data_IF_131446462792
#
_entry.id   IF_131446462792
#
_cell.length_a   1.000
_cell.length_b   1.000
_cell.length_c   1.000
_cell.angle_alpha   90.00
_cell.angle_beta   90.00
_cell.angle_gamma   90.00
#
_symmetry.space_group_name_H-M   'P 1'
#
loop_
_entity.id
_entity.type
_entity.pdbx_description
1 polymer ?
#
# COMPACT_ATOMS: atom_id res chain seq x y z
N UNK A 1 -4.84 -16.59 -9.15
CA UNK A 1 -4.04 -15.69 -9.79
C UNK A 1 -4.10 -15.15 -8.58
N UNK A 2 -2.78 -14.91 -8.31
CA UNK A 2 -2.23 -14.13 -7.11
C UNK A 2 -2.26 -12.75 -7.06
N UNK A 3 -3.59 -11.93 -6.29
CA UNK A 3 -3.90 -10.46 -6.57
C UNK A 3 -2.28 -10.02 -5.76
N UNK A 4 -2.12 -10.79 -4.66
CA UNK A 4 -1.45 -9.46 -3.71
C UNK A 4 0.13 -10.08 -3.77
N UNK A 5 0.57 -10.73 -5.11
CA UNK A 5 2.04 -10.79 -5.26
C UNK A 5 2.83 -9.72 -5.67
N UNK A 6 1.94 -8.53 -6.82
CA UNK A 6 3.30 -7.51 -7.06
C UNK A 6 2.60 -6.19 -5.81
N UNK A 7 1.63 -5.99 -4.70
CA UNK A 7 1.90 -5.73 -3.84
C UNK A 7 2.93 -5.94 -2.70
N UNK A 8 2.83 -7.59 -2.50
CA UNK A 8 4.02 -8.13 -1.92
C UNK A 8 5.44 -7.59 -2.09
N UNK A 9 5.67 -7.65 -3.52
CA UNK A 9 6.83 -7.08 -4.06
C UNK A 9 6.62 -5.78 -4.11
N UNK A 10 5.85 -5.16 -4.39
CA UNK A 10 6.33 -3.47 -4.80
C UNK A 10 5.98 -2.23 -3.66
N UNK A 11 5.22 -2.91 -2.94
CA UNK A 11 5.18 -2.16 -1.90
C UNK A 11 6.28 -1.82 -1.01
N UNK A 12 6.10 -3.57 -0.78
CA UNK A 12 7.57 -3.95 0.29
C UNK A 12 8.94 -3.12 0.11
N UNK A 13 8.91 -3.05 -1.28
CA UNK A 13 10.37 -2.53 -1.62
C UNK A 13 10.32 -1.36 -1.54
N UNK A 14 9.44 -0.27 -1.61
CA UNK A 14 9.13 0.87 -1.96
C UNK A 14 9.14 0.94 -0.09
N UNK A 15 8.34 0.87 0.62
CA UNK A 15 8.69 0.99 2.58
C UNK A 15 9.50 0.79 2.81
N UNK A 16 10.22 -0.85 2.12
CA UNK A 16 11.25 -1.07 2.79
C UNK A 16 12.46 -0.33 2.68
N UNK A 17 12.92 0.16 1.66
CA UNK A 17 13.67 1.33 1.59
C UNK A 17 13.49 3.08 1.94
N UNK A 18 12.29 3.48 2.11
CA UNK A 18 11.80 4.42 2.83
C UNK A 18 12.44 4.02 4.36
N UNK A 19 12.12 2.67 4.77
CA UNK A 19 12.68 2.38 6.37
C UNK A 19 13.70 2.40 6.52
N UNK A 20 14.68 2.00 5.46
CA UNK A 20 16.01 2.14 5.78
C UNK A 20 16.75 3.46 5.66
N UNK A 21 16.28 4.09 4.44
CA UNK A 21 16.46 5.73 5.10
C UNK A 21 16.36 6.51 6.08
N UNK A 22 15.19 6.20 6.62
CA UNK A 22 14.44 6.63 7.89
C UNK A 22 15.43 6.30 9.21
N UNK A 23 15.87 5.18 8.92
CA UNK A 23 17.30 4.28 10.08
C UNK A 23 18.23 4.96 9.77
N UNK A 24 18.62 5.28 8.47
CA UNK A 24 20.08 5.96 8.41
C UNK A 24 19.79 7.63 8.85
N UNK A 25 18.98 8.20 8.88
CA UNK A 25 18.62 9.00 9.54
C UNK A 25 18.61 9.18 11.14
N UNK A 26 17.93 8.44 11.80
CA UNK A 26 17.99 8.22 13.46
C UNK A 26 19.57 8.74 13.72
N UNK A 27 20.86 7.92 12.80
CA UNK A 27 21.94 8.15 13.29
C UNK A 27 23.02 9.34 12.57
N UNK A 28 21.59 10.22 12.34
CA UNK A 28 22.52 11.66 12.01
C UNK A 28 23.62 11.50 10.66
N UNK A 29 24.61 12.12 10.95
CA UNK A 29 26.03 11.86 9.57
C UNK A 29 26.24 10.87 10.28
N UNK A 30 26.50 10.31 11.28
CA UNK A 30 26.99 8.60 11.43
C UNK A 30 26.66 7.57 10.85
N UNK A 31 25.05 7.82 9.77
CA UNK A 31 24.43 6.94 9.31
C UNK A 31 25.13 6.48 7.77
N UNK A 32 25.86 7.71 7.66
CA UNK A 32 26.41 8.01 6.13
C UNK A 32 28.29 7.43 6.28
N UNK A 33 28.09 7.20 7.76
CA UNK A 33 29.83 6.40 7.72
C UNK A 33 29.58 4.64 7.56
N UNK A 34 30.59 4.42 6.74
CA UNK A 34 30.81 2.43 6.68
C UNK A 34 30.16 2.41 7.71
N UNK A 35 31.36 2.39 9.06
CA UNK A 35 31.39 1.42 10.37
C UNK A 35 29.67 1.30 10.46
N UNK A 36 28.85 2.30 10.22
CA UNK A 36 27.78 1.88 11.31
C UNK A 36 26.57 1.25 10.35
N UNK A 37 27.04 0.68 9.11
CA UNK A 37 26.67 -0.23 8.25
C UNK A 37 25.06 0.30 7.99
N UNK A 38 24.26 1.33 8.15
CA UNK A 38 23.14 1.86 7.87
C UNK A 38 23.11 2.40 6.44
N UNK A 39 24.07 3.03 5.63
CA UNK A 39 23.97 3.13 4.22
C UNK A 39 24.50 1.81 4.01
N UNK A 40 24.66 0.44 4.02
CA UNK A 40 24.80 -0.56 3.56
C UNK A 40 23.10 -1.08 3.12
N UNK A 41 23.02 -0.88 3.85
CA UNK A 41 21.13 -1.06 4.35
C UNK A 41 20.90 -0.62 3.04
N UNK A 42 20.85 0.90 2.81
CA UNK A 42 19.88 1.51 1.52
C UNK A 42 20.25 1.47 0.60
N UNK A 43 21.78 0.84 0.41
CA UNK A 43 22.27 0.72 -1.20
C UNK A 43 21.54 -0.95 -1.42
N UNK A 44 21.36 -1.94 -0.20
CA UNK A 44 21.56 -3.39 -0.54
C UNK A 44 19.71 -3.88 -0.85
N UNK A 45 18.99 -2.63 -0.09
CA UNK A 45 17.55 -2.60 -0.28
C UNK A 45 17.07 -2.50 -2.05
N UNK A 46 18.01 -1.25 -2.35
CA UNK A 46 17.40 -0.55 -3.48
C UNK A 46 17.31 -1.10 -4.57
N UNK A 47 18.05 -2.66 -5.06
CA UNK A 47 17.89 -3.72 -5.86
C UNK A 47 16.51 -4.38 -6.34
N UNK A 48 15.83 -4.25 -5.02
CA UNK A 48 14.64 -5.64 -4.75
C UNK A 48 13.01 -4.18 -6.09
N UNK A 49 13.59 -3.17 -5.60
CA UNK A 49 12.37 -1.71 -6.33
C UNK A 49 12.74 -2.49 -7.90
N UNK A 50 13.66 -3.02 -8.68
CA UNK A 50 14.44 -3.32 -9.78
C UNK A 50 14.20 -4.62 -10.26
N UNK A 51 14.75 -5.17 -9.63
CA UNK A 51 15.15 -6.65 -10.10
C UNK A 51 13.46 -7.38 -10.00
N UNK A 52 13.34 -8.96 -10.79
CA UNK A 52 12.06 -9.38 -11.27
C UNK A 52 10.72 -9.05 -11.04
N UNK A 53 10.96 -7.59 -12.02
CA UNK A 53 9.79 -6.92 -12.72
C UNK A 53 9.96 -5.21 -11.85
N UNK A 54 10.08 -4.83 -12.45
CA UNK A 54 10.49 -2.62 -11.62
C UNK A 54 8.98 -2.56 -10.81
N UNK A 55 9.43 -2.23 -9.57
CA UNK A 55 7.95 -1.56 -9.67
C UNK A 55 6.78 -1.12 -10.20
N UNK A 56 6.98 -0.23 -10.93
CA UNK A 56 6.40 0.19 -12.16
C UNK A 56 5.29 -1.05 -12.61
N UNK A 57 6.09 -1.76 -13.05
CA UNK A 57 5.66 -2.99 -13.87
C UNK A 57 4.42 -3.93 -12.92
N UNK A 58 5.49 -4.08 -11.64
CA UNK A 58 4.18 -4.60 -11.07
C UNK A 58 3.15 -4.20 -10.83
N UNK A 59 2.79 -3.11 -10.40
CA UNK A 59 2.01 -1.96 -10.49
C UNK A 59 1.04 -1.85 -11.90
N UNK A 60 1.28 -1.61 -13.13
CA UNK A 60 0.73 -2.27 -14.25
C UNK A 60 0.13 -3.44 -14.02
N UNK A 61 0.43 -4.57 -13.77
CA UNK A 61 0.18 -6.06 -13.56
C UNK A 61 -1.22 -5.92 -12.71
N UNK A 62 -0.68 -5.39 -10.87
CA UNK A 62 -1.74 -4.90 -10.42
C UNK A 62 -3.28 -4.64 -11.41
N UNK A 63 -3.00 -3.08 -11.44
CA UNK A 63 -4.10 -2.45 -12.06
C UNK A 63 -4.71 -3.29 -13.15
N UNK A 64 -3.94 -3.05 -14.13
CA UNK A 64 -4.05 -3.38 -15.57
C UNK A 64 -4.46 -4.91 -15.75
N UNK A 65 -4.08 -5.90 -15.63
CA UNK A 65 -4.11 -7.18 -15.04
C UNK A 65 -5.19 -7.63 -14.35
N UNK A 66 -4.93 -7.36 -13.16
CA UNK A 66 -5.47 -8.37 -11.91
C UNK A 66 -6.70 -7.32 -11.14
N UNK A 67 -6.62 -6.22 -11.44
CA UNK A 67 -7.84 -5.49 -11.43
C UNK A 67 -8.94 -5.04 -12.58
N UNK A 68 -8.56 -4.46 -13.36
CA UNK A 68 -9.45 -4.26 -14.59
C UNK A 68 -9.46 -5.13 -15.10
N UNK A 69 -8.50 -6.13 -15.94
CA UNK A 69 -8.44 -6.88 -17.06
C UNK A 69 -9.19 -8.03 -16.39
N UNK A 70 -9.43 -8.54 -15.75
CA UNK A 70 -10.56 -9.76 -15.01
C UNK A 70 -11.46 -9.00 -14.52
N UNK A 71 -12.10 -7.61 -14.77
CA UNK A 71 -12.96 -7.40 -14.14
C UNK A 71 -13.61 -7.35 -12.48
N UNK A 72 -12.29 -6.65 -11.98
CA UNK A 72 -12.37 -6.85 -10.35
C UNK A 72 -12.38 -8.21 -9.64
N UNK A 73 -12.83 -8.93 -10.25
CA UNK A 73 -13.26 -10.50 -9.97
C UNK A 73 -12.25 -11.11 -8.52
N UNK A 74 -10.75 -11.15 -8.64
CA UNK A 74 -9.77 -11.42 -7.60
C UNK A 74 -10.05 -9.51 -6.25
N UNK A 75 -10.43 -8.47 -6.66
CA UNK A 75 -10.37 -7.75 -6.08
C UNK A 75 -11.65 -8.19 -5.30
N UNK A 76 -12.81 -7.79 -5.88
CA UNK A 76 -14.34 -8.58 -4.43
C UNK A 76 -13.64 -9.58 -4.19
N UNK A 77 -12.70 -10.45 -4.18
CA UNK A 77 -13.00 -11.65 -3.28
C UNK A 77 -12.23 -11.42 -1.96
N UNK A 78 -10.85 -10.11 -2.21
CA UNK A 78 -10.47 -10.01 -1.66
C UNK A 78 -10.77 -9.06 -0.27
N UNK A 79 -11.40 -8.12 -1.04
CA UNK A 79 -12.27 -6.78 -0.25
C UNK A 79 -13.68 -7.68 0.37
N UNK A 80 -14.52 -8.93 0.14
CA UNK A 80 -14.79 -9.71 0.71
C UNK A 80 -14.43 -10.14 1.92
N UNK A 81 -12.99 -10.87 1.86
CA UNK A 81 -12.42 -11.09 3.12
C UNK A 81 -12.39 -9.89 3.96
N UNK A 82 -11.62 -8.67 4.46
CA UNK A 82 -11.84 -7.71 4.63
C UNK A 82 -13.46 -7.13 5.22
N UNK A 83 -14.18 -7.16 4.36
CA UNK A 83 -15.65 -6.78 4.66
C UNK A 83 -16.17 -8.32 6.08
N UNK A 84 -15.98 -9.58 5.62
CA UNK A 84 -16.33 -10.34 6.45
C UNK A 84 -15.39 -10.02 7.88
N UNK A 85 -14.56 -9.83 7.96
CA UNK A 85 -13.60 -9.44 9.43
C UNK A 85 -14.18 -8.62 9.69
N UNK A 86 -14.71 -7.26 9.35
CA UNK A 86 -14.95 -5.84 10.09
C UNK A 86 -16.20 -6.30 10.49
N UNK A 87 -17.12 -7.31 9.84
CA UNK A 87 -18.71 -7.57 10.03
C UNK A 87 -18.55 -8.66 11.60
N UNK A 88 -17.53 -8.87 12.09
CA UNK A 88 -17.09 -9.87 13.33
C UNK A 88 -17.56 -8.76 14.31
N UNK A 89 -18.36 -9.29 15.30
CA UNK A 89 -18.48 -8.88 16.55
C UNK A 89 -17.24 -8.58 17.16
N UNK A 90 -17.05 -7.12 17.69
CA UNK A 90 -16.13 -6.50 18.43
C UNK A 90 -14.71 -6.69 17.56
N UNK A 91 -14.67 -6.80 16.10
CA UNK A 91 -13.56 -6.65 15.23
C UNK A 91 -12.92 -4.88 15.33
N UNK A 92 -11.81 -5.03 15.82
CA UNK A 92 -10.73 -4.46 15.87
C UNK A 92 -10.71 -3.51 14.40
N UNK A 93 -10.94 -2.19 14.75
CA UNK A 93 -11.15 -1.17 13.55
C UNK A 93 -12.20 -1.36 12.28
N UNK A 94 -13.19 -1.90 12.29
CA UNK A 94 -14.23 -2.26 11.65
C UNK A 94 -14.57 -1.01 10.67
N UNK A 95 -14.84 0.12 11.47
CA UNK A 95 -15.68 1.19 10.39
C UNK A 95 -14.49 1.76 9.50
N UNK A 96 -13.19 1.71 10.05
CA UNK A 96 -11.96 2.35 9.42
C UNK A 96 -11.59 1.22 7.76
N UNK A 97 -11.41 0.04 8.46
CA UNK A 97 -11.55 -1.35 7.39
C UNK A 97 -12.60 -0.93 6.45
N UNK A 98 -14.16 -0.90 6.88
CA UNK A 98 -15.36 -0.56 6.23
C UNK A 98 -15.08 0.69 5.20
N UNK A 99 -14.82 1.95 5.56
CA UNK A 99 -14.05 3.08 4.79
C UNK A 99 -13.09 2.92 3.41
N UNK A 100 -11.85 2.58 4.61
CA UNK A 100 -10.89 2.12 3.12
C UNK A 100 -10.84 0.70 2.12
N UNK A 101 -11.74 -0.12 2.30
CA UNK A 101 -12.56 -1.04 1.67
C UNK A 101 -13.54 -0.42 0.11
N UNK A 102 -14.44 0.30 1.24
CA UNK A 102 -15.07 1.33 -0.05
C UNK A 102 -14.18 2.01 -0.85
N UNK A 103 -13.48 3.31 -0.69
CA UNK A 103 -12.74 3.82 -1.27
C UNK A 103 -11.95 3.11 -2.07
N UNK A 104 -11.28 1.48 -1.80
CA UNK A 104 -10.75 0.74 -2.91
C UNK A 104 -11.35 0.24 -3.86
N UNK A 105 -12.42 -0.17 -3.27
CA UNK A 105 -13.25 -0.73 -4.71
C UNK A 105 -14.44 0.61 -5.38
N UNK A 106 -14.56 1.51 -4.76
CA UNK A 106 -14.83 2.76 -5.98
C UNK A 106 -14.15 2.75 -6.76
N UNK A 107 -12.90 3.10 -6.43
CA UNK A 107 -12.11 3.91 -7.31
C UNK A 107 -11.24 3.00 -8.25
N UNK A 108 -10.91 1.59 -8.14
CA UNK A 108 -11.62 0.63 -8.87
C UNK A 108 -12.22 0.55 -10.18
N UNK A 109 -13.94 0.84 -10.04
CA UNK A 109 -14.78 0.69 -10.24
C UNK A 109 -14.29 1.79 -11.51
N UNK A 110 -14.11 3.51 -10.66
CA UNK A 110 -13.71 4.47 -11.43
C UNK A 110 -12.91 4.07 -12.78
N UNK A 111 -11.68 3.51 -11.80
CA UNK A 111 -10.51 3.27 -12.58
C UNK A 111 -11.09 2.67 -14.22
N UNK A 112 -11.87 1.87 -13.90
CA UNK A 112 -12.90 0.77 -14.79
C UNK A 112 -13.10 1.29 -16.11
N UNK A 113 -13.52 2.17 -15.40
CA UNK A 113 -14.45 3.27 -16.77
C UNK A 113 -14.08 3.88 -17.18
N UNK A 114 -12.68 4.83 -16.26
CA UNK A 114 -11.52 5.49 -17.55
C UNK A 114 -11.03 4.79 -18.39
N UNK A 115 -10.46 3.52 -18.18
CA UNK A 115 -10.00 2.60 -18.73
C UNK A 115 -10.17 2.26 -20.12
N UNK A 116 -11.98 2.48 -20.01
CA UNK A 116 -12.82 2.26 -21.51
C UNK A 116 -12.74 2.96 -22.07
N UNK A 117 -12.66 4.16 -21.64
CA UNK A 117 -12.34 5.79 -22.70
C UNK A 117 -10.73 6.00 -22.96
N UNK A 118 -10.09 6.09 -21.83
CA UNK A 118 -8.68 6.71 -22.19
C UNK A 118 -7.61 5.60 -21.76
N UNK A 119 -6.57 5.13 -23.41
CA UNK A 119 -5.74 3.98 -23.03
C UNK A 119 -4.60 4.77 -22.01
N UNK A 120 -4.74 5.75 -21.44
CA UNK A 120 -3.11 6.12 -20.54
C UNK A 120 -3.91 5.84 -18.89
N UNK A 121 -5.31 5.69 -18.92
CA UNK A 121 -5.85 5.78 -17.60
C UNK A 121 -5.18 5.03 -16.45
N UNK A 122 -5.08 3.53 -16.94
CA UNK A 122 -4.11 2.58 -16.40
C UNK A 122 -2.68 2.88 -15.95
N UNK A 123 -1.99 3.82 -17.28
CA UNK A 123 -0.68 3.60 -16.97
C UNK A 123 -0.05 4.89 -15.97
N UNK A 124 -1.11 6.03 -16.58
CA UNK A 124 -0.79 6.98 -15.04
C UNK A 124 -1.17 6.77 -14.08
N UNK A 125 -2.12 5.77 -13.52
CA UNK A 125 -2.74 5.26 -12.14
C UNK A 125 -2.15 4.33 -11.00
N UNK A 126 -1.42 3.49 -11.72
CA UNK A 126 -0.79 2.28 -11.69
C UNK A 126 -0.03 2.43 -10.06
N UNK A 127 0.96 3.61 -9.97
CA UNK A 127 1.72 3.27 -9.09
C UNK A 127 0.68 3.74 -7.71
N UNK A 128 0.23 4.96 -7.87
CA UNK A 128 -0.57 5.51 -6.66
C UNK A 128 -1.35 4.62 -5.85
N UNK A 129 -2.20 3.66 -7.18
CA UNK A 129 -3.37 2.80 -7.15
C UNK A 129 -2.56 1.50 -6.12
N UNK A 130 -1.41 0.75 -6.61
CA UNK A 130 -0.66 -0.46 -5.80
C UNK A 130 0.25 0.30 -4.19
N UNK A 131 0.32 1.43 -4.17
CA UNK A 131 0.64 1.86 -2.85
C UNK A 131 -1.07 2.31 -1.89
N UNK A 132 -1.87 2.72 -2.33
CA UNK A 132 -3.55 2.35 -2.41
C UNK A 132 -3.84 1.50 -2.14
N UNK A 133 -3.33 0.08 -2.45
CA UNK A 133 -3.77 -1.24 -2.49
C UNK A 133 -3.28 -1.78 -1.30
N UNK A 134 -1.76 -1.53 -1.37
CA UNK A 134 -1.13 -1.78 -0.06
C UNK A 134 -0.94 -1.21 1.53
N UNK A 135 -1.96 -0.24 1.69
CA UNK A 135 -2.22 0.60 2.38
C UNK A 135 -3.45 -0.31 2.98
N UNK A 136 -4.42 -0.11 2.07
CA UNK A 136 -5.36 -1.11 2.58
C UNK A 136 -5.28 -2.48 3.07
N UNK A 137 -4.37 -3.29 2.73
CA UNK A 137 -4.03 -4.72 2.46
C UNK A 137 -3.60 -5.07 4.41
N UNK A 138 -2.53 -3.56 4.38
CA UNK A 138 -1.67 -3.57 5.58
C UNK A 138 -2.59 -3.35 6.83
N UNK A 139 -3.92 -2.47 6.61
CA UNK A 139 -4.91 -1.94 8.00
C UNK A 139 -5.49 -3.10 8.10
N UNK A 140 -6.28 -4.19 6.94
CA UNK A 140 -6.59 -5.60 7.43
C UNK A 140 -5.73 -6.46 8.10
N UNK A 141 -4.33 -6.23 7.88
CA UNK A 141 -3.33 -7.38 8.73
C UNK A 141 -3.07 -6.41 9.90
N UNK A 142 -2.60 -5.21 10.23
CA UNK A 142 -3.05 -4.51 11.30
C UNK A 142 -3.81 -4.92 12.56
N UNK A 143 -5.60 -4.55 11.71
CA UNK A 143 -6.18 -4.97 12.81
C UNK A 143 -6.69 -6.45 13.08
N UNK A 144 -6.62 -7.43 11.83
CA UNK A 144 -6.30 -8.97 12.70
C UNK A 144 -5.44 -9.01 13.61
N UNK A 145 -4.00 -8.27 13.88
CA UNK A 145 -2.85 -8.36 15.09
C UNK A 145 -3.18 -7.48 15.85
N UNK A 146 -4.23 -6.44 15.93
CA UNK A 146 -5.01 -5.68 17.27
C UNK A 146 -5.89 -6.68 18.04
N UNK A 147 -6.91 -7.22 17.27
CA UNK A 147 -7.60 -8.50 17.52
C UNK A 147 -7.00 -9.52 18.75
N UNK A 148 -5.61 -10.16 18.25
CA UNK A 148 -5.17 -10.77 18.68
C UNK A 148 -4.76 -10.48 20.32
N UNK A 149 -4.15 -9.15 19.64
CA UNK A 149 -3.20 -8.58 20.76
C UNK A 149 -4.23 -8.25 22.26
N UNK A 150 -5.39 -7.85 21.88
CA UNK A 150 -6.73 -7.14 22.64
C UNK A 150 -7.08 -8.53 23.35
N UNK A 151 -7.06 -9.45 23.36
CA UNK A 151 -7.61 -10.91 23.71
C UNK A 151 -6.43 -11.19 24.39
N UNK A 152 -5.13 -10.98 24.20
CA UNK A 152 -3.68 -11.68 24.38
C UNK A 152 -2.74 -11.00 25.87
N UNK A 153 -3.33 -9.71 26.12
CA UNK A 153 -2.96 -8.11 26.38
C UNK A 153 -2.61 -8.79 27.85
N UNK A 154 -3.00 -9.60 28.55
CA UNK A 154 -2.52 -10.26 30.26
C UNK A 154 -1.41 -11.21 30.01
N UNK A 155 -1.67 -11.91 28.87
CA UNK A 155 -0.23 -12.62 28.77
C UNK A 155 1.37 -12.07 28.60
N UNK A 156 1.55 -11.13 27.87
CA UNK A 156 2.64 -9.80 27.57
C UNK A 156 2.23 -8.55 27.41
N UNK A 157 1.96 -7.92 28.36
CA UNK A 157 1.60 -6.41 28.44
C UNK A 157 2.10 -5.48 27.59
N UNK A 158 4.20 -5.94 27.56
CA UNK A 158 4.74 -5.38 26.77
C UNK A 158 4.68 -5.59 25.28
N UNK A 159 4.75 -6.80 24.97
CA UNK A 159 4.86 -7.20 23.37
C UNK A 159 3.11 -6.78 22.94
N UNK A 160 2.29 -7.23 23.12
CA UNK A 160 0.77 -6.62 23.05
C UNK A 160 0.44 -5.42 22.88
N UNK A 161 0.78 -5.17 23.99
CA UNK A 161 0.58 -3.36 24.28
C UNK A 161 1.05 -2.58 23.04
N UNK A 162 2.28 -2.98 22.80
CA UNK A 162 3.13 -2.54 21.69
C UNK A 162 2.46 -2.59 20.67
N UNK A 163 1.82 -3.85 20.04
CA UNK A 163 1.09 -3.99 19.35
C UNK A 163 -0.03 -3.41 18.70
N UNK A 164 -0.84 -3.16 19.62
CA UNK A 164 -2.49 -2.54 19.80
C UNK A 164 -1.85 -0.64 19.61
N UNK A 165 -0.71 0.01 20.43
CA UNK A 165 0.05 0.93 20.45
C UNK A 165 0.57 1.41 18.29
N UNK A 166 1.18 0.43 18.24
CA UNK A 166 1.60 0.23 16.32
C UNK A 166 0.70 0.41 15.63
N UNK A 167 -0.63 -0.70 15.70
CA UNK A 167 -1.96 -0.58 15.08
C UNK A 167 -2.62 1.05 14.82
N UNK A 168 -2.91 1.66 16.18
CA UNK A 168 -3.44 2.53 16.35
C UNK A 168 -2.79 3.69 15.47
N UNK A 169 -1.35 3.85 15.80
CA UNK A 169 -0.37 4.77 14.93
C UNK A 169 -0.73 4.47 13.36
N UNK A 170 -0.65 2.77 12.94
CA UNK A 170 -0.85 2.65 11.56
C UNK A 170 -2.41 3.26 10.77
N UNK A 171 -3.30 3.73 11.86
CA UNK A 171 -4.53 3.66 11.34
C UNK A 171 -5.17 5.30 11.37
N UNK A 172 -3.84 5.82 12.40
CA UNK A 172 -4.08 7.23 12.99
C UNK A 172 -3.21 8.03 11.70
N UNK A 173 -2.32 7.48 11.07
CA UNK A 173 -1.00 8.36 10.24
C UNK A 173 -0.41 7.66 8.99
N UNK A 174 -0.44 6.53 8.92
CA UNK A 174 -0.37 5.86 7.66
C UNK A 174 -1.90 5.55 6.82
N UNK A 175 -2.30 5.13 7.30
CA UNK A 175 -3.59 4.78 6.57
C UNK A 175 -4.23 6.05 5.89
N UNK A 176 -4.67 7.44 6.59
CA UNK A 176 -5.35 8.30 5.52
C UNK A 176 -4.12 9.21 4.45
N UNK A 177 -3.27 8.31 4.15
CA UNK A 177 -1.99 8.45 3.18
C UNK A 177 -3.43 7.86 1.86
N UNK A 178 -4.45 7.49 2.08
CA UNK A 178 -4.88 6.62 0.95
C UNK A 178 -5.74 7.86 0.18
N UNK A 179 -6.03 9.06 0.68
CA UNK A 179 -7.00 9.99 0.40
C UNK A 179 -6.27 10.94 -0.18
N UNK A 180 -4.96 11.14 -0.13
CA UNK A 180 -3.97 12.10 -1.08
C UNK A 180 -3.92 10.96 -2.52
N UNK A 181 -3.65 9.78 -2.52
CA UNK A 181 -3.29 8.99 -3.80
C UNK A 181 -4.39 9.01 -4.14
N UNK A 182 -5.65 8.72 -3.74
CA UNK A 182 -7.11 8.42 -4.43
C UNK A 182 -6.81 10.08 -5.35
N UNK A 183 -6.93 11.51 -4.38
CA UNK A 183 -6.94 12.41 -5.02
C UNK A 183 -5.99 12.30 -5.97
N UNK A 184 -4.76 12.44 -6.13
CA UNK A 184 -3.96 11.90 -7.33
C UNK A 184 -4.23 11.19 -8.28
N UNK A 185 -4.77 10.22 -8.21
CA UNK A 185 -5.54 8.96 -9.08
C UNK A 185 -6.71 9.98 -10.01
N UNK A 186 -7.29 10.30 -9.30
CA UNK A 186 -8.54 11.07 -9.72
C UNK A 186 -8.47 12.40 -10.54
N UNK A 187 -7.23 12.82 -10.76
CA UNK A 187 -6.98 13.56 -11.47
C UNK A 187 -6.55 13.64 -13.07
N UNK A 188 -6.32 12.18 -12.69
CA UNK A 188 -6.40 11.88 -14.14
C UNK A 188 -5.13 11.74 -15.49
N UNK A 189 -5.07 11.54 -16.65
CA UNK A 189 -3.44 11.45 -17.18
C UNK A 189 -3.15 12.77 -17.69
N UNK A 190 -4.48 13.61 -17.61
CA UNK A 190 -4.11 14.81 -18.55
C UNK A 190 -2.61 16.11 -18.35
N UNK A 191 -2.45 16.11 -16.99
CA UNK A 191 -1.52 16.54 -16.56
C UNK A 191 0.08 15.93 -16.71
N UNK A 192 0.25 14.79 -17.40
CA UNK A 192 0.68 14.40 -17.63
C UNK A 192 1.32 13.87 -19.11
N UNK A 193 0.39 14.42 -19.56
CA UNK A 193 0.69 14.51 -21.53
C UNK A 193 0.93 15.59 -21.79
N UNK A 194 0.62 16.84 -20.51
CA UNK A 194 1.08 18.60 -21.27
C UNK A 194 2.19 18.83 -21.65
N UNK A 195 3.23 18.01 -21.67
CA UNK A 195 4.65 18.50 -21.79
C UNK A 195 5.16 17.84 -23.20
N UNK A 196 5.50 18.75 -24.39
CA UNK A 196 5.89 17.70 -25.33
C UNK A 196 7.33 16.93 -24.77
N UNK A 197 8.16 16.30 -25.75
CA UNK A 197 9.75 15.71 -25.42
C UNK A 197 10.75 16.78 -25.49
N UNK A 198 10.67 17.51 -25.88
CA UNK A 198 11.75 18.60 -26.03
C UNK A 198 11.51 19.76 -24.61
N UNK A 199 10.61 19.26 -23.51
CA UNK A 199 10.27 19.75 -22.27
C UNK A 199 11.40 19.30 -21.39
N UNK A 200 11.96 17.97 -21.61
CA UNK A 200 12.15 17.24 -20.48
C UNK A 200 14.13 17.44 -20.65
#
# INVERSE_FOLDING_TARGET
>A
MALLTPVAKAFFTDTGLDSCVLGQQIFGGHGYIREWGQEQLVRDVRIAQIYEGTNGIQALDLLGRKVVGNGGVALRLFTGEIRDYAYLPGAAYAAELLDAVQRLEDLSDWLREQAAQNPNAVGSACVEYLQLFGYVAYAYLWARMAQVAEHKRSEDDGFYGAKLATARFYFSRMLPRILSLEQSIRAGSASLFGLDAEHF
#
